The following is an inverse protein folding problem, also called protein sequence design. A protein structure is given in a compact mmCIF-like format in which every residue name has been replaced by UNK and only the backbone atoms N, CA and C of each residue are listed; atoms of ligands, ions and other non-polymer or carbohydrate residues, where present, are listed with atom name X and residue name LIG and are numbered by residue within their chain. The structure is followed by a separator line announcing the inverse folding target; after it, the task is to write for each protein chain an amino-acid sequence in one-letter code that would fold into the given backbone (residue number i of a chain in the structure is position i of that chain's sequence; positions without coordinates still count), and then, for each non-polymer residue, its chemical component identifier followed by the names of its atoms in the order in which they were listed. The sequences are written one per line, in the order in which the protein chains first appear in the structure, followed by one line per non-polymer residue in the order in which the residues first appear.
data_IF_187839454358
#
_entry.id   IF_187839454358
#
_cell.length_a   1.000
_cell.length_b   1.000
_cell.length_c   1.000
_cell.angle_alpha   90.00
_cell.angle_beta   90.00
_cell.angle_gamma   90.00
#
_symmetry.space_group_name_H-M   'P 1'
#
loop_
_entity.id
_entity.type
_entity.pdbx_description
1 polymer ?
#
# COMPACT_ATOMS: atom_id res chain seq x y z
N UNK A 1 40.80 -2.73 -2.39
CA UNK A 1 40.08 -2.59 -1.42
C UNK A 1 39.41 -2.79 -1.15
N UNK A 2 39.21 -4.34 -0.47
CA UNK A 2 38.02 -4.61 -0.45
C UNK A 2 36.59 -4.26 -0.05
N UNK A 3 36.80 -3.61 1.04
CA UNK A 3 36.21 -2.32 1.79
C UNK A 3 34.92 -1.92 0.86
N UNK A 4 35.95 -1.23 -0.14
CA UNK A 4 35.06 -0.30 -1.26
C UNK A 4 33.85 -1.17 -1.89
N UNK A 5 34.30 -2.60 -2.38
CA UNK A 5 32.91 -3.65 -2.45
C UNK A 5 31.97 -3.64 -1.75
N UNK A 6 31.98 -4.31 -0.54
CA UNK A 6 31.31 -4.04 0.85
C UNK A 6 30.45 -2.93 0.70
N UNK A 7 31.05 -1.57 1.21
CA UNK A 7 30.43 -0.67 1.18
C UNK A 7 29.15 0.04 0.17
N UNK A 8 29.35 -0.61 -1.28
CA UNK A 8 28.93 -0.66 -2.50
C UNK A 8 27.75 -1.42 -2.63
N UNK A 9 28.00 -2.40 -1.68
CA UNK A 9 26.63 -3.83 -1.78
C UNK A 9 26.13 -2.91 -0.70
N UNK A 10 26.24 -2.70 0.32
CA UNK A 10 25.59 -1.79 1.54
C UNK A 10 24.25 -0.94 1.20
N UNK A 11 25.34 0.04 0.07
CA UNK A 11 24.52 1.37 -0.30
C UNK A 11 23.57 1.05 -1.23
N UNK A 12 23.44 -0.30 -1.84
CA UNK A 12 22.84 -0.71 -3.07
C UNK A 12 21.93 -1.97 -2.17
N UNK A 13 22.00 -2.07 -1.56
CA UNK A 13 21.01 -2.68 -0.40
C UNK A 13 19.91 -1.75 0.16
N UNK A 14 20.59 -1.02 0.79
CA UNK A 14 20.06 0.34 1.57
C UNK A 14 18.87 1.20 0.81
N UNK A 15 20.00 1.81 -0.44
CA UNK A 15 18.84 1.93 -1.41
C UNK A 15 17.63 1.45 -1.91
N UNK A 16 17.90 -0.18 -2.57
CA UNK A 16 16.60 -1.02 -2.98
C UNK A 16 15.42 -0.95 -1.67
N UNK A 17 15.86 -1.23 -0.27
CA UNK A 17 15.33 -1.30 0.45
C UNK A 17 14.25 0.11 0.73
N UNK A 18 15.28 1.23 1.15
CA UNK A 18 14.62 2.55 1.06
C UNK A 18 13.65 2.93 -0.08
N UNK A 19 14.04 2.18 -1.10
CA UNK A 19 12.46 2.37 -2.43
C UNK A 19 11.36 2.11 -2.34
N UNK A 20 11.47 0.70 -1.58
CA UNK A 20 10.16 -0.20 -1.41
C UNK A 20 9.63 0.35 -0.09
N UNK A 21 10.23 0.30 0.27
CA UNK A 21 9.54 1.09 2.31
C UNK A 21 9.06 2.79 1.45
N UNK A 22 9.16 3.44 1.25
CA UNK A 22 8.51 4.34 0.55
C UNK A 22 7.64 3.86 -0.48
N UNK A 23 7.87 3.64 -1.21
CA UNK A 23 6.44 2.78 -2.09
C UNK A 23 5.09 1.90 -1.88
N UNK A 24 5.77 1.50 -0.60
CA UNK A 24 4.38 0.77 0.82
C UNK A 24 3.87 1.89 1.41
N UNK A 25 4.55 2.81 2.21
CA UNK A 25 4.29 3.91 2.93
C UNK A 25 3.19 4.63 1.99
N UNK A 26 3.41 4.93 0.40
CA UNK A 26 2.69 5.48 -0.07
C UNK A 26 1.19 5.15 -0.59
N UNK A 27 1.30 3.34 -0.76
CA UNK A 27 0.30 2.52 -0.57
C UNK A 27 -0.60 2.57 0.60
N UNK A 28 -0.01 2.53 1.71
CA UNK A 28 -0.78 2.40 2.75
C UNK A 28 -1.37 3.88 3.38
N UNK A 29 -0.67 5.17 2.91
CA UNK A 29 -1.29 6.61 3.05
C UNK A 29 -2.43 6.45 1.56
N UNK A 30 -2.33 5.80 1.45
CA UNK A 30 -3.64 6.44 0.14
C UNK A 30 -4.68 5.56 0.89
N UNK A 31 -4.67 4.52 1.19
CA UNK A 31 -5.61 3.30 1.73
C UNK A 31 -6.32 3.95 2.90
N UNK A 32 -5.42 4.75 4.15
CA UNK A 32 -5.72 5.75 5.32
C UNK A 32 -6.31 6.66 4.35
N UNK A 33 -6.40 7.45 3.64
CA UNK A 33 -7.04 8.71 3.14
C UNK A 33 -8.25 8.16 2.87
N UNK A 34 -8.65 7.04 2.02
CA UNK A 34 -10.03 6.28 1.53
C UNK A 34 -10.49 5.87 2.67
N UNK A 35 -10.12 4.69 4.08
CA UNK A 35 -10.59 4.72 5.08
C UNK A 35 -11.05 6.32 6.15
N UNK A 36 -9.90 6.95 5.84
CA UNK A 36 -10.61 8.45 6.83
C UNK A 36 -11.81 9.15 6.17
N UNK A 37 -12.14 8.73 4.61
CA UNK A 37 -13.09 9.55 4.33
C UNK A 37 -14.10 9.02 4.12
N UNK A 38 -14.32 7.42 4.46
CA UNK A 38 -15.64 7.08 4.70
C UNK A 38 -15.76 7.10 5.94
N UNK A 39 -15.25 6.85 7.01
CA UNK A 39 -15.29 7.50 8.68
C UNK A 39 -15.69 8.94 8.98
N UNK A 40 -15.55 10.07 7.82
CA UNK A 40 -16.11 11.08 8.01
C UNK A 40 -17.29 10.81 7.41
N UNK A 41 -17.39 10.13 6.64
CA UNK A 41 -18.98 10.15 5.96
C UNK A 41 -19.73 9.85 6.53
N UNK A 42 -19.96 8.75 7.39
CA UNK A 42 -20.48 7.74 8.35
C UNK A 42 -20.87 6.49 6.72
N UNK A 43 -20.37 6.41 5.79
CA UNK A 43 -20.74 5.58 5.06
C UNK A 43 -19.76 4.04 5.20
N UNK A 44 -20.08 3.23 5.68
CA UNK A 44 -19.75 2.05 5.56
C UNK A 44 -19.25 1.32 4.18
N UNK A 45 -18.31 1.85 4.04
CA UNK A 45 -17.74 0.55 2.87
C UNK A 45 -18.80 1.40 1.08
N UNK A 46 -17.91 1.50 0.14
CA UNK A 46 -18.54 1.74 -1.43
C UNK A 46 -19.00 0.04 -1.53
N UNK A 47 -20.42 0.12 -1.68
CA UNK A 47 -20.76 -0.88 -2.51
C UNK A 47 -19.98 -1.01 -4.06
N UNK A 48 -19.70 -1.94 -3.99
CA UNK A 48 -18.77 -2.90 -4.94
C UNK A 48 -19.85 -3.57 -5.96
N UNK A 49 -20.10 -4.02 -6.90
CA UNK A 49 -20.40 -4.80 -7.71
C UNK A 49 -20.08 -5.80 -8.00
N UNK A 50 -20.13 -6.93 -7.67
CA UNK A 50 -19.53 -8.05 -8.07
C UNK A 50 -19.57 -8.54 -9.35
N UNK A 51 -18.70 -8.82 -10.40
CA UNK A 51 -18.92 -8.72 -11.49
C UNK A 51 -19.40 -10.29 -12.17
N UNK A 52 -19.56 -11.31 -11.11
CA UNK A 52 -19.89 -12.51 -11.39
C UNK A 52 -21.21 -12.89 -11.23
N UNK A 53 -21.78 -11.86 -10.25
CA UNK A 53 -22.86 -11.98 -9.25
C UNK A 53 -23.97 -11.14 -9.33
N UNK A 54 -23.77 -9.83 -9.68
CA UNK A 54 -24.39 -8.80 -10.43
C UNK A 54 -24.37 -7.79 -8.46
N UNK A 55 -24.25 -9.03 -7.26
CA UNK A 55 -25.05 -8.31 -5.79
C UNK A 55 -23.27 -7.26 -5.86
N UNK A 56 -24.40 -6.47 -4.97
CA UNK A 56 -23.25 -5.20 -4.03
C UNK A 56 -22.52 -6.31 -3.23
N UNK A 57 -21.83 -5.68 -2.79
CA UNK A 57 -20.52 -6.36 -1.81
C UNK A 57 -19.61 -5.27 -1.33
N UNK A 58 -19.69 -4.96 0.09
CA UNK A 58 -18.99 -3.72 0.82
C UNK A 58 -17.55 -4.54 0.24
N UNK A 59 -16.89 -3.37 -0.26
CA UNK A 59 -15.38 -3.21 -0.28
C UNK A 59 -14.69 -3.31 1.02
N UNK A 60 -14.34 -4.88 1.43
CA UNK A 60 -13.06 -5.38 2.07
C UNK A 60 -11.87 -4.92 2.33
N UNK A 61 -11.02 -4.31 2.46
CA UNK A 61 -9.63 -4.28 2.05
C UNK A 61 -8.87 -5.70 2.37
N UNK A 62 -9.43 -6.94 2.11
CA UNK A 62 -8.80 -7.89 2.04
C UNK A 62 -8.36 -8.82 1.10
N UNK A 63 -8.28 -8.31 0.18
CA UNK A 63 -8.04 -9.09 -1.68
C UNK A 63 -6.92 -8.16 -1.96
#
# INVERSE_FOLDING_TARGET
MPQLILLLIAGFIFWLGYRKFVADAQKLTRQREQARREERTGAQGTLVQDPETGEYRLKREDE
#
